data_IF_251547787729
#
_entry.id   IF_251547787729
#
_cell.length_a   1.000
_cell.length_b   1.000
_cell.length_c   1.000
_cell.angle_alpha   90.00
_cell.angle_beta   90.00
_cell.angle_gamma   90.00
#
_symmetry.space_group_name_H-M   'P 1'
#
loop_
_entity.id
_entity.type
_entity.pdbx_description
1 polymer ?
#
# COMPACT_ATOMS: atom_id res chain seq x y z
N UNK A 1 30.96 -10.95 51.40
CA UNK A 1 29.55 -10.73 51.79
C UNK A 1 29.33 -9.05 52.10
N UNK A 2 28.80 -8.60 50.78
CA UNK A 2 28.36 -7.50 51.07
C UNK A 2 26.56 -7.07 50.67
N UNK A 3 26.03 -5.63 51.33
CA UNK A 3 25.39 -5.18 51.66
C UNK A 3 24.00 -5.50 50.43
N UNK A 4 23.05 -4.71 50.91
CA UNK A 4 21.75 -4.51 50.28
C UNK A 4 21.64 -2.88 49.34
N UNK A 5 21.09 -3.46 48.62
CA UNK A 5 20.72 -2.39 47.30
C UNK A 5 19.47 -1.84 47.07
N UNK A 6 19.03 -0.75 47.36
CA UNK A 6 17.95 -0.19 47.43
C UNK A 6 17.46 0.22 46.09
N UNK A 7 16.13 -0.37 45.70
CA UNK A 7 15.44 0.24 44.72
C UNK A 7 15.09 1.33 44.19
N UNK A 8 15.63 2.16 43.49
CA UNK A 8 15.96 3.76 43.17
C UNK A 8 15.02 3.48 41.58
N UNK A 9 13.75 3.98 41.38
CA UNK A 9 12.59 4.16 40.47
C UNK A 9 12.82 4.80 39.14
N UNK A 10 13.18 4.43 38.46
CA UNK A 10 13.45 4.71 36.67
C UNK A 10 11.79 4.56 36.43
N UNK A 11 11.32 5.77 35.74
CA UNK A 11 9.82 5.99 35.06
C UNK A 11 9.97 5.31 33.73
N UNK A 12 9.33 4.14 33.52
CA UNK A 12 9.36 3.55 32.40
C UNK A 12 8.67 4.70 31.30
N UNK A 13 9.81 5.40 30.69
CA UNK A 13 9.62 5.85 29.67
C UNK A 13 8.93 5.07 28.30
N UNK A 14 8.04 4.73 28.46
CA UNK A 14 7.26 4.21 26.82
C UNK A 14 7.61 4.72 26.11
N UNK A 15 8.31 4.50 24.89
CA UNK A 15 8.53 5.19 23.43
C UNK A 15 7.70 4.11 22.48
N UNK A 16 6.56 4.90 22.90
CA UNK A 16 4.99 4.30 21.91
C UNK A 16 6.36 5.15 20.27
N UNK A 17 6.16 3.29 19.37
CA UNK A 17 6.83 3.38 18.38
C UNK A 17 5.79 3.83 17.13
N UNK A 18 5.55 4.96 16.80
CA UNK A 18 4.82 5.37 16.10
C UNK A 18 4.49 4.97 14.48
N UNK A 19 3.60 4.43 14.51
CA UNK A 19 3.26 4.20 12.76
C UNK A 19 2.68 5.51 12.42
N UNK A 20 3.62 6.46 11.87
CA UNK A 20 3.18 7.83 10.88
C UNK A 20 3.06 7.02 9.34
N UNK A 21 1.50 7.16 8.49
CA UNK A 21 2.17 6.88 7.45
C UNK A 21 3.06 8.52 7.20
N UNK A 22 4.33 7.69 6.98
CA UNK A 22 5.07 8.63 6.18
C UNK A 22 4.40 9.61 5.21
N UNK A 23 3.89 10.32 5.32
CA UNK A 23 3.79 11.43 3.95
C UNK A 23 4.60 12.07 3.75
N UNK A 24 6.29 11.55 3.98
CA UNK A 24 7.11 12.21 3.83
C UNK A 24 7.71 11.28 2.62
N UNK A 25 7.15 9.90 2.32
CA UNK A 25 8.05 9.03 0.88
C UNK A 25 7.00 9.74 -0.32
N UNK A 26 5.50 10.29 -0.09
CA UNK A 26 5.16 11.37 -0.97
C UNK A 26 5.67 12.55 -1.05
N UNK A 27 6.35 13.16 0.05
CA UNK A 27 7.07 14.21 -0.54
C UNK A 27 8.64 14.31 -0.92
N UNK A 28 9.15 12.80 -0.75
CA UNK A 28 10.54 12.81 -1.19
C UNK A 28 10.85 13.19 -2.69
N UNK A 29 9.52 13.10 -3.41
CA UNK A 29 9.85 14.03 -5.05
C UNK A 29 8.94 15.18 -5.13
N UNK A 30 9.23 16.22 -4.14
CA UNK A 30 8.87 17.76 -4.01
C UNK A 30 9.74 18.14 -3.59
N UNK A 31 10.79 19.06 -4.76
CA UNK A 31 11.92 20.09 -4.64
C UNK A 31 11.75 20.65 -2.91
N UNK A 32 12.96 21.02 -2.21
CA UNK A 32 13.38 21.03 -1.05
C UNK A 32 13.00 22.51 -0.54
N UNK A 33 12.32 23.04 -1.40
CA UNK A 33 11.61 24.51 -0.96
C UNK A 33 10.39 24.58 -0.70
N UNK A 34 9.71 23.66 -0.66
CA UNK A 34 7.91 23.54 -0.22
C UNK A 34 7.95 22.52 0.96
N UNK A 35 9.69 22.28 1.82
CA UNK A 35 9.05 21.50 2.79
C UNK A 35 8.87 22.42 3.99
N UNK A 36 9.15 23.64 4.20
CA UNK A 36 8.97 24.75 5.53
C UNK A 36 7.62 25.27 6.21
N UNK A 37 6.96 24.76 5.54
CA UNK A 37 5.39 25.16 5.62
C UNK A 37 4.27 23.98 6.43
N UNK A 38 4.94 22.58 7.34
CA UNK A 38 4.19 21.94 7.65
C UNK A 38 4.32 21.64 9.51
N UNK A 39 4.21 21.98 9.85
CA UNK A 39 5.86 22.35 11.10
C UNK A 39 4.94 23.66 11.82
N UNK A 40 3.82 24.21 12.18
CA UNK A 40 3.33 24.68 13.08
C UNK A 40 1.87 24.71 13.13
N UNK A 41 1.36 24.95 14.36
CA UNK A 41 0.11 25.03 15.08
C UNK A 41 -1.29 24.44 15.08
N UNK A 42 -1.91 23.59 15.94
CA UNK A 42 -2.75 23.69 16.76
C UNK A 42 -4.65 23.70 16.30
N UNK A 43 -5.56 23.05 16.78
CA UNK A 43 -6.63 22.80 16.43
C UNK A 43 -7.86 23.41 16.40
N UNK A 44 -8.95 23.09 15.31
CA UNK A 44 -9.81 24.23 15.48
C UNK A 44 -9.83 25.71 15.15
N UNK A 45 -10.36 26.32 13.79
CA UNK A 45 -10.89 27.25 13.12
C UNK A 45 -11.45 27.07 11.88
N UNK A 46 -12.74 27.40 11.41
CA UNK A 46 -13.29 27.18 10.23
C UNK A 46 -12.42 27.63 9.22
N UNK A 47 -11.18 26.36 7.99
CA UNK A 47 -10.69 26.31 7.19
C UNK A 47 -11.25 27.34 5.78
N UNK A 48 -11.20 28.73 5.85
CA UNK A 48 -11.31 29.72 4.60
C UNK A 48 -10.40 28.82 3.81
N UNK A 49 -10.91 28.58 2.68
CA UNK A 49 -10.38 27.95 1.31
C UNK A 49 -9.17 28.73 0.73
N UNK A 50 -8.02 28.91 0.95
CA UNK A 50 -7.37 29.78 0.79
C UNK A 50 -6.23 29.11 -0.10
N UNK A 51 -5.88 27.45 -0.46
CA UNK A 51 -4.98 27.02 -1.63
C UNK A 51 -5.88 26.56 -2.49
N UNK A 52 -5.25 27.61 -3.83
CA UNK A 52 -5.65 26.80 -5.11
C UNK A 52 -4.97 25.59 -5.14
N UNK A 53 -5.78 24.51 -5.92
CA UNK A 53 -5.57 23.19 -5.81
C UNK A 53 -3.97 23.11 -6.43
N UNK A 54 -3.60 21.64 -6.31
CA UNK A 54 -2.12 21.79 -7.26
C UNK A 54 -2.74 20.94 -8.05
N UNK A 55 -1.66 21.18 -9.26
CA UNK A 55 -2.06 19.99 -10.46
C UNK A 55 -0.02 19.70 -10.41
N UNK A 56 -0.20 18.57 -11.02
CA UNK A 56 0.87 17.62 -11.34
C UNK A 56 1.71 18.48 -12.66
N UNK A 57 2.66 18.71 -12.82
CA UNK A 57 3.15 19.23 -14.05
C UNK A 57 3.28 18.05 -14.65
N UNK A 58 3.23 16.71 -14.94
CA UNK A 58 3.34 15.79 -15.72
C UNK A 58 1.58 15.49 -16.60
N UNK A 59 0.75 16.71 -15.90
CA UNK A 59 -0.82 16.70 -16.51
C UNK A 59 -0.74 17.98 -17.23
N UNK A 60 0.49 19.26 -17.46
CA UNK A 60 0.66 20.08 -18.08
C UNK A 60 0.65 19.60 -19.81
N UNK A 61 1.95 18.85 -19.68
CA UNK A 61 2.21 18.33 -21.29
C UNK A 61 1.47 17.35 -21.83
N UNK A 62 0.72 16.59 -20.85
CA UNK A 62 0.17 15.03 -21.13
C UNK A 62 -0.62 16.11 -22.62
N UNK A 63 -0.80 14.44 -23.44
CA UNK A 63 -1.66 14.01 -24.65
C UNK A 63 -1.94 12.39 -24.92
N UNK A 64 -3.66 13.29 -25.14
CA UNK A 64 -4.43 11.95 -25.32
C UNK A 64 -5.37 11.50 -24.08
N UNK A 65 -5.62 10.14 -23.81
CA UNK A 65 -6.18 9.69 -22.74
C UNK A 65 -4.94 9.64 -21.30
N UNK A 66 -5.54 10.02 -20.31
CA UNK A 66 -4.42 10.45 -19.18
C UNK A 66 -5.08 9.52 -17.96
N UNK A 67 -4.76 8.55 -17.17
CA UNK A 67 -5.15 8.56 -15.85
C UNK A 67 -4.63 9.55 -14.53
N UNK A 68 -5.45 9.96 -13.72
CA UNK A 68 -5.22 10.82 -12.73
C UNK A 68 -6.55 10.89 -11.58
N UNK A 69 -5.43 10.89 -10.66
CA UNK A 69 -5.80 10.84 -9.12
C UNK A 69 -6.54 12.25 -8.79
N UNK A 70 -7.45 12.01 -8.18
CA UNK A 70 -8.29 13.91 -7.19
C UNK A 70 -7.98 13.28 -6.12
N UNK A 71 -7.08 14.14 -5.45
CA UNK A 71 -6.93 14.09 -3.77
C UNK A 71 -7.74 14.70 -3.24
N UNK A 72 -8.43 14.42 -2.38
CA UNK A 72 -9.22 14.97 -1.53
C UNK A 72 -8.98 15.42 0.05
N UNK A 73 -9.53 16.15 1.32
CA UNK A 73 -9.26 15.82 2.53
C UNK A 73 -9.40 14.97 3.05
N UNK A 74 -8.76 14.58 3.76
CA UNK A 74 -8.74 13.57 4.82
C UNK A 74 -9.46 13.88 6.25
N UNK A 75 -10.07 12.40 6.53
CA UNK A 75 -10.99 12.36 7.92
C UNK A 75 -9.52 12.82 8.80
N UNK A 76 -10.72 12.90 9.85
CA UNK A 76 -10.00 13.62 11.18
C UNK A 76 -9.82 12.39 11.85
N UNK A 77 -8.69 11.11 12.08
CA UNK A 77 -9.00 9.94 12.57
C UNK A 77 -7.84 10.21 13.91
N UNK A 78 -7.85 9.59 14.88
CA UNK A 78 -6.57 9.24 16.09
C UNK A 78 -6.67 7.89 16.32
N UNK A 79 -5.18 7.89 16.51
CA UNK A 79 -4.35 6.67 17.12
C UNK A 79 -4.85 5.42 18.01
N UNK A 80 -5.96 6.66 18.98
CA UNK A 80 -6.79 5.94 20.39
C UNK A 80 -7.99 5.48 19.47
N UNK A 81 -8.93 5.38 18.13
CA UNK A 81 -9.78 5.16 17.47
C UNK A 81 -10.08 3.43 17.53
N UNK A 82 -11.28 3.07 18.26
CA UNK A 82 -10.59 1.58 17.31
C UNK A 82 -11.44 1.20 15.96
N UNK A 83 -10.77 0.15 15.92
CA UNK A 83 -9.98 0.22 14.19
C UNK A 83 -11.82 -0.03 13.42
N UNK A 84 -13.06 -0.81 13.81
CA UNK A 84 -14.40 -0.45 13.23
C UNK A 84 -14.66 0.82 13.27
N UNK A 85 -14.39 1.73 14.08
CA UNK A 85 -14.81 3.18 14.27
C UNK A 85 -14.33 3.69 13.17
N UNK A 86 -12.56 3.48 12.85
CA UNK A 86 -11.96 3.99 12.19
C UNK A 86 -11.92 4.21 10.89
N UNK A 87 -12.58 2.70 10.19
CA UNK A 87 -13.19 2.38 9.42
C UNK A 87 -13.91 3.06 8.69
N UNK A 88 -15.29 2.74 9.77
CA UNK A 88 -16.58 3.38 9.61
C UNK A 88 -16.30 4.98 9.49
N UNK A 89 -15.83 5.62 9.97
CA UNK A 89 -15.45 7.36 9.62
C UNK A 89 -14.76 7.38 8.17
N UNK A 90 -13.69 6.42 7.89
CA UNK A 90 -13.06 6.95 6.76
C UNK A 90 -13.96 6.68 5.49
N UNK A 91 -14.95 5.80 5.76
CA UNK A 91 -15.71 4.85 4.29
C UNK A 91 -16.90 6.64 4.49
N UNK A 92 -17.39 7.00 5.36
CA UNK A 92 -18.49 8.19 5.53
C UNK A 92 -17.87 8.93 5.28
N UNK A 93 -16.80 9.50 5.66
CA UNK A 93 -15.94 10.65 5.40
C UNK A 93 -15.90 10.86 3.49
N UNK A 94 -15.49 9.57 2.77
CA UNK A 94 -15.19 9.50 1.73
C UNK A 94 -16.17 9.73 0.92
N UNK A 95 -17.50 8.84 0.98
CA UNK A 95 -18.63 8.74 0.63
C UNK A 95 -19.54 10.42 0.39
N UNK A 96 -19.29 10.84 1.50
CA UNK A 96 -19.43 12.44 1.58
C UNK A 96 -19.08 13.28 0.58
N UNK A 97 -17.98 13.29 0.69
CA UNK A 97 -16.52 14.66 0.19
C UNK A 97 -16.81 14.49 -1.11
N UNK A 98 -16.35 12.38 -1.76
CA UNK A 98 -16.65 12.59 -3.05
C UNK A 98 -17.69 12.26 -4.14
N UNK A 99 -18.94 12.62 -3.33
CA UNK A 99 -20.15 12.72 -4.37
C UNK A 99 -20.23 14.03 -4.98
N UNK A 100 -20.03 15.34 -4.31
CA UNK A 100 -19.72 16.77 -5.10
C UNK A 100 -18.56 16.29 -6.06
N UNK A 101 -17.34 16.07 -5.63
CA UNK A 101 -16.13 15.41 -6.81
C UNK A 101 -16.52 14.91 -7.99
N UNK A 102 -17.45 14.02 -7.47
CA UNK A 102 -17.42 12.80 -8.96
C UNK A 102 -18.90 13.73 -9.94
N UNK A 103 -19.72 13.76 -8.84
CA UNK A 103 -20.48 14.77 -10.29
C UNK A 103 -20.25 15.79 -10.73
N UNK A 104 -19.19 16.67 -9.94
CA UNK A 104 -18.67 17.74 -10.93
C UNK A 104 -17.61 16.85 -11.90
N UNK A 105 -16.89 16.02 -12.10
CA UNK A 105 -15.96 15.38 -12.66
C UNK A 105 -16.76 14.37 -14.06
N UNK A 106 -17.74 14.13 -13.22
CA UNK A 106 -18.59 13.23 -14.50
C UNK A 106 -19.33 14.44 -15.50
N UNK A 107 -19.44 15.53 -14.95
CA UNK A 107 -19.77 16.73 -15.65
C UNK A 107 -18.73 17.61 -16.86
N UNK A 108 -17.47 17.14 -16.71
CA UNK A 108 -16.98 17.55 -17.80
C UNK A 108 -16.52 16.93 -18.73
N UNK A 109 -16.56 17.14 -20.20
CA UNK A 109 -16.54 16.06 -21.41
C UNK A 109 -14.98 15.69 -21.44
N UNK A 110 -14.94 14.19 -21.19
CA UNK A 110 -13.95 13.86 -22.02
C UNK A 110 -13.16 13.29 -20.28
N UNK A 111 -13.95 13.56 -18.78
CA UNK A 111 -13.53 13.46 -17.78
C UNK A 111 -14.63 11.94 -17.83
N UNK A 112 -13.75 10.89 -17.42
CA UNK A 112 -14.90 9.60 -16.63
C UNK A 112 -14.06 8.97 -15.10
N UNK A 113 -15.27 9.40 -14.17
CA UNK A 113 -14.75 8.66 -13.07
C UNK A 113 -14.67 6.95 -12.68
N UNK A 114 -13.36 6.63 -12.99
CA UNK A 114 -13.05 5.18 -13.03
C UNK A 114 -12.90 4.31 -11.45
N UNK A 115 -12.63 4.90 -10.49
CA UNK A 115 -12.78 4.23 -9.26
C UNK A 115 -12.53 5.16 -8.01
N UNK A 116 -12.63 4.75 -6.92
CA UNK A 116 -12.98 5.54 -5.59
C UNK A 116 -11.85 5.37 -4.32
N UNK A 117 -11.08 5.80 -4.00
CA UNK A 117 -10.40 4.89 -2.79
C UNK A 117 -10.71 5.23 -1.34
N UNK A 118 -11.32 5.08 -0.55
CA UNK A 118 -12.07 5.41 0.46
C UNK A 118 -11.02 5.72 1.59
N UNK A 119 -9.52 4.86 1.88
CA UNK A 119 -8.80 5.07 3.09
C UNK A 119 -7.92 6.44 2.78
N UNK A 120 -7.61 6.61 1.56
CA UNK A 120 -6.45 7.80 0.82
C UNK A 120 -7.43 9.26 0.34
N UNK A 121 -8.70 8.94 1.16
CA UNK A 121 -9.82 10.16 -0.10
C UNK A 121 -9.46 10.23 -1.24
N UNK A 122 -9.21 9.15 -2.10
CA UNK A 122 -9.15 9.87 -3.61
C UNK A 122 -10.35 9.26 -4.73
N UNK A 123 -9.99 10.10 -5.83
CA UNK A 123 -11.31 9.77 -6.51
C UNK A 123 -10.37 9.21 -8.04
N UNK A 124 -10.39 8.52 -8.47
CA UNK A 124 -9.46 8.06 -9.92
C UNK A 124 -10.54 8.53 -11.56
N UNK A 125 -9.50 9.02 -12.03
CA UNK A 125 -10.58 9.64 -13.67
C UNK A 125 -9.80 9.34 -14.44
N UNK A 126 -10.10 8.79 -15.67
CA UNK A 126 -8.99 9.38 -16.93
C UNK A 126 -10.15 10.51 -17.53
N UNK A 127 -8.63 11.10 -18.32
CA UNK A 127 -9.08 12.50 -18.85
C UNK A 127 -8.32 12.20 -20.39
N UNK A 128 -9.40 12.49 -21.27
CA UNK A 128 -9.65 12.99 -22.77
C UNK A 128 -8.82 14.33 -22.93
N UNK A 129 -7.63 14.62 -22.86
CA UNK A 129 -6.86 16.00 -22.67
C UNK A 129 -7.57 16.69 -24.09
N UNK A 130 -7.86 16.54 -25.02
CA UNK A 130 -8.14 16.80 -26.22
C UNK A 130 -9.89 17.62 -26.44
N UNK A 131 -10.27 17.23 -25.26
CA UNK A 131 -11.64 17.39 -24.13
C UNK A 131 -11.77 18.58 -23.42
N UNK A 132 -10.74 17.81 -22.60
CA UNK A 132 -10.60 18.93 -21.18
C UNK A 132 -9.33 19.17 -21.29
N UNK A 133 -8.93 20.68 -20.60
CA UNK A 133 -7.57 20.74 -19.45
C UNK A 133 -7.88 20.11 -18.10
N UNK A 134 -6.85 19.79 -18.03
CA UNK A 134 -6.93 18.78 -16.28
C UNK A 134 -6.94 20.30 -15.07
N UNK A 135 -6.28 21.26 -15.43
CA UNK A 135 -6.70 22.27 -14.42
C UNK A 135 -8.22 22.60 -14.25
N UNK A 136 -9.32 22.17 -15.20
CA UNK A 136 -10.88 22.11 -14.72
C UNK A 136 -10.93 21.15 -13.17
N UNK A 137 -10.06 20.00 -13.35
CA UNK A 137 -10.17 19.20 -12.33
C UNK A 137 -9.69 19.90 -10.92
N UNK A 138 -8.58 20.57 -11.01
CA UNK A 138 -8.18 21.60 -10.04
C UNK A 138 -9.10 22.46 -9.62
N UNK A 139 -10.07 22.98 -10.42
CA UNK A 139 -10.76 24.18 -9.50
C UNK A 139 -12.50 23.37 -9.56
N UNK A 140 -12.47 22.30 -9.36
CA UNK A 140 -13.66 21.33 -8.56
C UNK A 140 -13.47 21.49 -7.04
N UNK A 141 -14.51 21.98 -6.48
CA UNK A 141 -14.93 21.61 -4.86
C UNK A 141 -14.71 20.82 -4.36
N UNK A 142 -13.77 20.53 -3.46
CA UNK A 142 -13.04 19.52 -2.25
C UNK A 142 -11.85 18.68 -3.15
N UNK A 143 -11.41 19.09 -4.33
CA UNK A 143 -9.98 18.61 -4.90
C UNK A 143 -8.77 19.27 -4.39
N UNK A 144 -7.86 18.97 -3.45
CA UNK A 144 -6.70 19.58 -2.96
C UNK A 144 -5.49 19.75 -4.30
N UNK A 145 -5.46 18.14 -4.70
CA UNK A 145 -4.31 17.91 -5.68
C UNK A 145 -4.83 17.03 -7.04
N UNK A 146 -4.21 16.97 -7.85
CA UNK A 146 -4.80 16.78 -9.07
C UNK A 146 -3.09 15.59 -9.60
N UNK A 147 -2.84 14.75 -9.39
CA UNK A 147 -1.80 14.11 -9.81
C UNK A 147 -2.01 12.93 -11.12
N UNK A 148 -1.23 12.87 -11.53
CA UNK A 148 -0.96 11.93 -13.11
C UNK A 148 -0.64 10.60 -12.46
N UNK A 149 -1.88 9.14 -12.42
CA UNK A 149 -1.60 8.19 -12.16
C UNK A 149 -0.35 7.48 -12.92
N UNK A 150 0.92 7.09 -11.95
CA UNK A 150 2.15 6.49 -12.35
C UNK A 150 2.36 5.07 -13.04
N UNK A 151 2.68 4.81 -14.03
CA UNK A 151 2.65 3.14 -14.52
C UNK A 151 4.23 2.90 -14.03
N UNK A 152 3.94 1.55 -13.32
CA UNK A 152 5.45 0.74 -13.01
C UNK A 152 5.47 -0.74 -13.75
N UNK A 153 7.06 -0.76 -14.41
CA UNK A 153 7.15 -1.68 -15.05
C UNK A 153 8.04 -3.17 -14.53
N UNK A 154 7.84 -4.46 -14.90
CA UNK A 154 7.76 -5.27 -13.61
C UNK A 154 9.65 -5.28 -14.32
N UNK A 155 10.52 -5.35 -13.29
CA UNK A 155 11.86 -5.65 -13.55
C UNK A 155 12.30 -6.75 -14.22
N UNK A 156 13.17 -7.03 -15.41
CA UNK A 156 13.74 -8.42 -15.92
C UNK A 156 14.91 -9.20 -15.46
N UNK A 157 14.87 -10.38 -14.51
CA UNK A 157 16.19 -10.82 -14.70
C UNK A 157 17.25 -10.49 -15.75
N UNK A 158 18.62 -10.03 -15.49
CA UNK A 158 19.39 -9.83 -16.21
C UNK A 158 19.76 -11.34 -16.46
N UNK A 159 19.84 -12.21 -18.18
CA UNK A 159 20.51 -12.95 -18.56
C UNK A 159 21.91 -13.30 -18.12
N UNK A 160 22.70 -12.87 -17.35
CA UNK A 160 24.15 -12.83 -17.25
C UNK A 160 24.77 -13.80 -16.33
N UNK A 161 23.29 -14.48 -15.06
CA UNK A 161 23.62 -14.82 -14.04
C UNK A 161 23.05 -16.42 -14.22
N UNK A 162 23.91 -17.64 -14.96
CA UNK A 162 23.15 -18.96 -15.37
C UNK A 162 23.36 -19.53 -13.82
N UNK A 163 21.49 -20.09 -13.10
CA UNK A 163 21.49 -20.52 -11.82
C UNK A 163 23.26 -21.78 -11.55
N UNK A 164 23.53 -20.98 -10.67
CA UNK A 164 24.44 -22.29 -9.70
C UNK A 164 23.32 -23.49 -9.64
N UNK A 165 24.07 -24.74 -10.28
CA UNK A 165 23.61 -25.66 -9.62
C UNK A 165 23.56 -25.72 -7.76
N UNK A 166 22.38 -25.82 -7.29
CA UNK A 166 21.93 -25.50 -6.16
C UNK A 166 22.72 -27.31 -5.34
N UNK A 167 23.42 -27.06 -4.36
CA UNK A 167 24.44 -28.28 -3.54
C UNK A 167 22.92 -29.11 -3.39
N UNK A 168 23.10 -30.11 -3.56
CA UNK A 168 21.74 -31.14 -3.64
C UNK A 168 21.43 -31.22 -1.45
N UNK A 169 22.02 -30.22 -0.99
CA UNK A 169 22.05 -30.10 0.40
C UNK A 169 21.95 -29.27 1.21
N UNK A 170 21.90 -27.93 0.53
CA UNK A 170 21.18 -26.89 1.14
C UNK A 170 19.81 -26.34 1.96
N UNK A 171 19.68 -26.19 2.91
CA UNK A 171 18.11 -26.40 3.47
C UNK A 171 17.89 -24.95 3.30
N UNK A 172 18.35 -23.95 2.56
CA UNK A 172 18.28 -22.16 2.77
C UNK A 172 18.50 -22.09 1.38
N UNK A 173 18.18 -21.02 0.81
CA UNK A 173 18.83 -20.28 -0.11
C UNK A 173 20.18 -19.21 0.29
N UNK A 174 20.27 -19.03 -0.80
CA UNK A 174 21.77 -18.33 -0.15
C UNK A 174 21.88 -16.64 0.38
N UNK A 175 20.22 -15.91 -0.15
CA UNK A 175 19.62 -14.89 0.45
C UNK A 175 19.14 -15.05 1.88
N UNK A 176 18.55 -15.88 2.11
CA UNK A 176 18.26 -16.35 3.54
C UNK A 176 18.94 -16.69 4.75
N UNK A 177 20.31 -17.26 3.83
CA UNK A 177 21.53 -17.24 5.00
C UNK A 177 21.87 -15.65 5.36
N UNK A 178 22.29 -15.06 4.22
CA UNK A 178 22.98 -13.76 5.02
C UNK A 178 22.04 -12.14 5.54
N UNK A 179 20.66 -12.99 5.49
CA UNK A 179 19.70 -12.03 6.53
C UNK A 179 19.82 -12.70 7.72
N UNK A 180 20.51 -13.79 8.21
CA UNK A 180 20.50 -14.97 9.14
C UNK A 180 18.89 -15.38 9.52
N UNK A 181 18.23 -15.94 8.40
CA UNK A 181 16.65 -15.82 8.81
C UNK A 181 16.56 -17.48 9.20
N UNK A 182 17.53 -18.70 9.04
CA UNK A 182 17.76 -19.60 9.94
C UNK A 182 18.05 -19.37 11.57
N UNK A 183 18.71 -18.60 11.98
CA UNK A 183 19.58 -18.48 13.30
C UNK A 183 17.76 -17.72 14.15
N UNK A 184 17.41 -17.02 13.50
CA UNK A 184 15.76 -17.07 13.80
C UNK A 184 14.85 -17.58 14.28
N UNK A 185 14.77 -18.87 13.04
CA UNK A 185 13.79 -19.73 13.62
C UNK A 185 14.24 -20.85 14.41
N UNK A 186 15.85 -20.79 14.49
CA UNK A 186 15.99 -22.01 15.72
C UNK A 186 16.21 -21.64 16.67
N UNK A 187 16.49 -19.88 16.83
CA UNK A 187 17.03 -19.59 18.20
C UNK A 187 15.65 -19.57 18.98
N UNK A 188 14.49 -18.68 18.32
CA UNK A 188 13.10 -18.61 18.67
C UNK A 188 11.77 -19.58 18.79
N UNK A 189 12.26 -20.49 17.60
CA UNK A 189 10.87 -21.27 17.65
C UNK A 189 9.69 -20.42 16.58
N UNK A 190 10.35 -19.49 15.77
CA UNK A 190 9.34 -18.88 15.24
C UNK A 190 9.41 -18.68 13.62
N UNK A 191 8.45 -19.06 12.92
CA UNK A 191 8.15 -18.83 11.47
C UNK A 191 7.63 -17.64 11.07
N UNK A 192 6.60 -16.64 11.68
CA UNK A 192 6.02 -15.77 11.15
C UNK A 192 4.11 -16.63 11.56
N UNK A 193 4.16 -17.58 12.20
CA UNK A 193 2.72 -17.71 12.68
C UNK A 193 1.28 -16.60 12.95
N UNK A 194 0.71 -16.67 12.65
CA UNK A 194 -0.66 -15.97 12.88
C UNK A 194 0.09 -14.42 12.30
N UNK A 195 1.34 -14.21 11.16
CA UNK A 195 1.04 -13.18 10.43
C UNK A 195 0.30 -13.34 9.01
N UNK A 196 -0.10 -12.41 8.55
CA UNK A 196 -0.23 -12.31 6.81
C UNK A 196 0.62 -11.62 5.82
N UNK A 197 1.24 -11.94 5.01
CA UNK A 197 1.28 -10.73 4.48
C UNK A 197 1.32 -10.98 3.42
N UNK A 198 0.64 -9.49 2.63
CA UNK A 198 -0.14 -9.45 1.11
C UNK A 198 1.10 -9.13 -0.44
N UNK A 199 1.43 -10.12 -0.82
CA UNK A 199 2.33 -9.91 -2.37
C UNK A 199 1.54 -9.33 -3.35
N UNK A 200 1.85 -7.50 -3.76
CA UNK A 200 1.47 -7.07 -4.88
C UNK A 200 2.14 -7.41 -5.92
N UNK A 201 1.72 -7.82 -6.81
CA UNK A 201 2.89 -8.47 -8.06
C UNK A 201 1.90 -8.98 -9.02
N UNK A 202 2.47 -9.76 -9.78
CA UNK A 202 2.02 -10.53 -11.12
C UNK A 202 0.95 -11.44 -11.07
N UNK A 203 1.03 -12.16 -9.76
CA UNK A 203 -0.13 -13.11 -9.28
C UNK A 203 1.06 -14.17 -8.38
N UNK A 204 0.28 -15.40 -8.53
CA UNK A 204 0.90 -16.84 -8.02
C UNK A 204 0.67 -17.77 -8.72
N UNK A 205 0.99 -18.78 -9.04
CA UNK A 205 0.99 -20.56 -9.21
C UNK A 205 0.77 -21.00 -8.18
N UNK A 206 -0.99 -21.03 -8.07
CA UNK A 206 -1.39 -21.63 -6.97
C UNK A 206 -1.08 -23.01 -6.90
N UNK A 207 -0.60 -23.83 -7.90
CA UNK A 207 -0.80 -24.94 -7.81
C UNK A 207 1.36 -25.68 -7.60
N UNK A 208 2.06 -24.59 -7.15
CA UNK A 208 3.46 -25.00 -7.19
C UNK A 208 3.59 -25.21 -5.56
N UNK A 209 4.27 -26.63 -5.65
CA UNK A 209 4.54 -27.59 -4.82
C UNK A 209 4.72 -27.10 -3.08
N UNK A 210 5.41 -25.80 -3.35
CA UNK A 210 6.09 -25.34 -1.91
C UNK A 210 5.07 -24.29 -1.60
N UNK A 211 4.10 -23.87 -2.29
CA UNK A 211 3.77 -22.62 -1.73
C UNK A 211 2.17 -23.18 -1.41
N UNK A 212 1.39 -22.57 -0.53
CA UNK A 212 0.28 -22.61 0.28
C UNK A 212 -0.24 -21.20 0.92
N UNK A 213 -1.61 -20.99 -0.15
CA UNK A 213 -1.90 -19.59 0.09
C UNK A 213 -2.83 -19.59 1.44
N UNK A 214 -3.24 -18.54 2.22
CA UNK A 214 -4.23 -18.23 2.70
C UNK A 214 -5.61 -18.21 2.43
N UNK A 215 -6.62 -18.90 3.03
CA UNK A 215 -7.77 -19.52 2.20
C UNK A 215 -8.46 -18.72 3.78
N UNK A 216 -9.20 -17.74 2.76
CA UNK A 216 -10.45 -17.45 3.66
C UNK A 216 -12.18 -18.56 4.14
N UNK A 217 -11.89 -18.96 2.83
CA UNK A 217 -13.07 -20.32 2.50
C UNK A 217 -12.41 -21.68 1.86
N UNK A 218 -12.14 -22.47 2.78
CA UNK A 218 -11.53 -23.74 2.00
C UNK A 218 -12.40 -24.94 1.35
N UNK A 219 -13.48 -24.01 0.98
CA UNK A 219 -14.87 -25.03 0.40
C UNK A 219 -14.95 -24.26 -1.08
N UNK A 220 -14.03 -23.15 -1.24
CA UNK A 220 -15.26 -22.51 -2.47
C UNK A 220 -13.50 -23.08 -3.60
N UNK A 221 -14.07 -24.06 -4.26
CA UNK A 221 -12.87 -24.73 -5.43
C UNK A 221 -12.49 -23.68 -6.58
N UNK A 222 -12.98 -22.57 -6.20
CA UNK A 222 -12.45 -21.43 -7.55
C UNK A 222 -11.20 -20.56 -6.36
N UNK A 223 -11.92 -20.09 -5.19
CA UNK A 223 -11.56 -18.77 -4.72
C UNK A 223 -11.90 -19.44 -3.05
N UNK A 224 -10.43 -20.29 -2.77
CA UNK A 224 -10.16 -20.49 -1.71
C UNK A 224 -9.95 -18.63 -0.49
N UNK A 225 -10.01 -17.39 -0.97
CA UNK A 225 -9.84 -16.15 -0.50
C UNK A 225 -8.03 -16.29 -0.76
N UNK A 226 -7.44 -14.75 0.15
CA UNK A 226 -6.28 -14.66 0.05
C UNK A 226 -5.60 -14.10 -1.00
N UNK A 227 -6.27 -13.98 -2.24
CA UNK A 227 -5.61 -13.33 -3.84
C UNK A 227 -6.66 -12.68 -4.12
N UNK A 228 -6.22 -11.70 -5.36
CA UNK A 228 -7.22 -10.53 -5.85
C UNK A 228 -6.37 -10.29 -7.13
N UNK A 229 -7.06 -10.01 -8.32
CA UNK A 229 -6.20 -9.22 -9.48
C UNK A 229 -7.31 -7.47 -9.64
N UNK A 230 -6.40 -7.25 -10.16
CA UNK A 230 -6.89 -5.54 -10.32
C UNK A 230 -6.54 -5.00 -11.33
N UNK A 231 -7.89 -4.29 -12.19
CA UNK A 231 -7.13 -3.71 -13.16
C UNK A 231 -6.49 -1.84 -13.26
N UNK A 232 -6.31 -2.15 -14.53
CA UNK A 232 -5.56 -0.36 -14.63
C UNK A 232 -5.75 0.70 -13.98
N UNK A 233 -7.67 0.47 -13.24
CA UNK A 233 -8.44 1.58 -12.52
C UNK A 233 -8.04 1.34 -11.32
N UNK A 234 -7.44 0.27 -10.95
CA UNK A 234 -7.41 -0.25 -9.45
C UNK A 234 -8.86 -1.21 -8.38
N UNK A 235 -9.52 -1.29 -9.60
CA UNK A 235 -10.96 -1.96 -9.58
C UNK A 235 -10.90 -3.37 -9.47
N UNK A 236 -10.79 -4.55 -8.65
CA UNK A 236 -10.99 -5.88 -8.51
C UNK A 236 -11.56 -6.35 -9.58
N UNK A 237 -10.98 -7.33 -10.32
CA UNK A 237 -11.87 -8.13 -11.68
C UNK A 237 -12.56 -9.46 -10.88
N UNK A 238 -13.90 -8.79 -11.36
CA UNK A 238 -14.93 -10.35 -10.96
C UNK A 238 -14.62 -10.99 -10.97
N UNK A 239 -14.46 -12.38 -10.63
CA UNK A 239 -14.44 -13.81 -10.74
C UNK A 239 -13.12 -14.19 -11.58
N UNK A 240 -11.93 -13.30 -10.84
CA UNK A 240 -10.80 -13.24 -11.38
C UNK A 240 -10.31 -14.83 -10.94
N UNK A 241 -9.41 -16.50 -11.62
CA UNK A 241 -9.11 -16.98 -10.85
C UNK A 241 -7.21 -16.59 -10.35
N UNK A 242 -7.06 -17.39 -9.02
CA UNK A 242 -5.86 -17.06 -8.88
C UNK A 242 -4.98 -17.45 -9.98
N UNK A 243 -3.57 -16.76 -10.46
CA UNK A 243 -2.56 -17.29 -11.37
C UNK A 243 -2.01 -16.51 -11.57
N UNK A 244 -0.43 -16.73 -11.62
CA UNK A 244 0.82 -15.31 -12.28
C UNK A 244 0.35 -15.16 -13.63
N UNK A 245 0.28 -14.02 -14.37
CA UNK A 245 -0.13 -13.18 -15.29
C UNK A 245 1.65 -13.54 -16.34
N UNK A 246 2.48 -13.62 -15.24
CA UNK A 246 4.20 -13.52 -15.75
C UNK A 246 4.84 -14.57 -15.06
N UNK A 247 5.82 -14.75 -13.83
CA UNK A 247 6.38 -15.57 -13.16
C UNK A 247 6.88 -14.67 -11.49
N UNK A 248 7.28 -13.96 -12.39
CA UNK A 248 7.66 -12.83 -10.87
C UNK A 248 7.04 -12.63 -9.68
N UNK A 249 5.49 -12.49 -9.60
CA UNK A 249 4.91 -12.90 -8.28
C UNK A 249 4.96 -14.28 -7.98
N UNK A 250 5.11 -15.23 -8.48
CA UNK A 250 5.29 -16.69 -7.68
C UNK A 250 6.88 -16.68 -7.33
N UNK A 251 7.84 -16.08 -8.06
CA UNK A 251 9.16 -16.78 -7.80
C UNK A 251 9.93 -15.39 -6.24
N UNK A 252 8.65 -13.83 -6.12
CA UNK A 252 8.88 -13.27 -4.93
C UNK A 252 7.83 -13.79 -4.07
N UNK A 253 6.73 -14.39 -4.32
CA UNK A 253 6.00 -15.28 -3.01
C UNK A 253 6.40 -16.65 -2.70
N UNK A 254 7.61 -17.52 -3.12
CA UNK A 254 8.52 -17.98 -2.71
C UNK A 254 9.48 -17.75 -2.33
N UNK A 255 10.09 -16.72 -2.01
CA UNK A 255 10.84 -15.71 -1.37
C UNK A 255 10.79 -15.61 -0.08
N UNK A 256 9.10 -15.31 -0.13
CA UNK A 256 8.24 -14.86 1.19
C UNK A 256 7.87 -16.23 1.51
N UNK A 257 7.40 -17.25 1.19
CA UNK A 257 6.49 -18.57 1.64
C UNK A 257 6.69 -19.98 1.10
N UNK A 258 8.19 -19.77 0.59
CA UNK A 258 8.03 -21.22 -0.42
C UNK A 258 8.46 -22.37 1.25
N UNK A 259 8.46 -23.86 0.69
CA UNK A 259 7.92 -24.35 1.83
C UNK A 259 8.70 -25.74 1.48
N UNK A 260 9.82 -25.55 0.51
CA UNK A 260 11.26 -26.66 0.12
C UNK A 260 12.39 -26.36 1.15
N UNK A 261 11.52 -26.51 2.60
CA UNK A 261 12.42 -26.47 3.83
C UNK A 261 11.52 -26.01 5.07
N UNK A 262 10.11 -25.48 4.69
CA UNK A 262 9.08 -25.16 6.01
C UNK A 262 9.33 -23.28 6.44
N UNK A 263 9.41 -22.65 5.10
CA UNK A 263 9.88 -21.57 5.44
C UNK A 263 9.35 -20.07 5.00
N UNK A 264 8.46 -19.77 5.89
CA UNK A 264 8.13 -18.27 5.87
C UNK A 264 9.28 -17.22 6.60
N UNK A 265 9.14 -15.75 5.73
CA UNK A 265 9.74 -14.52 6.00
C UNK A 265 8.91 -13.94 7.01
N UNK A 266 9.61 -14.12 8.05
CA UNK A 266 9.33 -13.06 9.15
C UNK A 266 9.18 -11.65 8.16
N UNK A 267 7.71 -11.47 8.93
CA UNK A 267 7.00 -9.47 8.85
C UNK A 267 6.60 -9.32 10.05
N UNK A 268 7.82 -8.63 11.17
CA UNK A 268 6.99 -8.51 12.48
C UNK A 268 5.97 -7.10 12.43
N UNK A 269 4.23 -7.87 12.76
CA UNK A 269 3.59 -6.68 12.80
C UNK A 269 3.14 -7.49 13.91
N UNK A 270 3.33 -7.25 15.30
CA UNK A 270 2.13 -7.35 16.50
C UNK A 270 1.13 -6.51 16.18
N UNK A 271 0.22 -7.28 16.56
CA UNK A 271 -1.01 -6.89 17.11
C UNK A 271 -1.45 -7.02 18.14
N UNK A 272 -1.43 -6.57 19.41
CA UNK A 272 -1.57 -7.07 20.63
C UNK A 272 -3.51 -7.25 21.11
N UNK A 273 -4.16 -8.02 21.76
CA UNK A 273 -5.01 -8.73 21.44
C UNK A 273 -6.40 -7.68 22.13
#
# INVERSE_FOLDING_TARGET
MATPFVAAGGSEHIAHNTISIDTAQLSSSLDQNQVSYITQHEPNTLRQKSHASILDPALEDANGTVNALLVLDQASVDQTMERNETVSTLKQHAATTQQSVKTSANGLQGVEVTNTFWIANIVSVTIDTDRTDAQELAKIDGVNTVVKSREHSIPEPKDTVKPSPAPNDVNTTYGLDQINATDIWNEFDVRGENTKVAVLDTGVDVSHPDLDLYTENASNPIYPGGWAEFDDSGNQVPGSEPRDSHYHGTHVTGTVAGDSAGVPLLVLLQTSS
#
